data_IF_678917991637
#
_entry.id   IF_678917991637
#
_cell.length_a   1.000
_cell.length_b   1.000
_cell.length_c   1.000
_cell.angle_alpha   90.00
_cell.angle_beta   90.00
_cell.angle_gamma   90.00
#
_symmetry.space_group_name_H-M   'P 1'
#
loop_
_entity.id
_entity.type
_entity.pdbx_description
1 polymer ?
#
# COMPACT_ATOMS: atom_id res chain seq x y z
N UNK A 1 -22.57 0.81 -23.15
CA UNK A 1 -21.04 1.37 -22.46
C UNK A 1 -20.84 0.40 -21.45
N UNK A 2 -19.23 -0.57 -21.58
CA UNK A 2 -19.11 -1.27 -20.44
C UNK A 2 -18.91 -0.40 -18.92
N UNK A 3 -19.54 -0.44 -18.05
CA UNK A 3 -19.94 0.08 -17.05
C UNK A 3 -17.85 0.04 -16.97
N UNK A 4 -17.46 1.19 -16.27
CA UNK A 4 -16.13 1.15 -15.94
C UNK A 4 -16.07 0.49 -14.15
N UNK A 5 -16.00 -0.82 -14.19
CA UNK A 5 -16.05 -1.48 -12.78
C UNK A 5 -14.80 -0.66 -11.86
N UNK A 6 -14.22 -0.27 -12.17
CA UNK A 6 -12.65 0.88 -11.58
C UNK A 6 -12.40 1.75 -12.09
N UNK A 7 -12.38 2.60 -11.34
CA UNK A 7 -11.48 4.27 -11.86
C UNK A 7 -10.18 4.12 -11.86
N UNK A 8 -10.00 4.27 -13.01
CA UNK A 8 -8.21 4.84 -13.18
C UNK A 8 -8.34 6.88 -13.47
N UNK A 9 -7.48 6.62 -12.40
CA UNK A 9 -7.03 8.45 -12.60
C UNK A 9 -5.57 8.98 -12.75
N UNK A 10 -5.66 9.48 -13.91
CA UNK A 10 -4.44 9.82 -14.57
C UNK A 10 -4.18 11.19 -13.83
N UNK A 11 -2.77 11.35 -13.07
CA UNK A 11 -2.17 12.62 -12.55
C UNK A 11 -1.53 13.82 -13.19
N UNK A 12 -0.86 12.90 -14.77
CA UNK A 12 0.59 13.78 -15.09
C UNK A 12 0.13 13.58 -16.76
N UNK A 13 0.75 14.53 -16.97
CA UNK A 13 0.27 15.03 -18.76
C UNK A 13 0.65 13.54 -19.87
N UNK A 14 0.11 13.32 -20.89
CA UNK A 14 0.87 12.25 -21.68
C UNK A 14 2.13 12.25 -22.67
N UNK A 15 2.64 13.36 -22.72
CA UNK A 15 3.77 13.85 -23.89
C UNK A 15 5.08 13.25 -23.89
N UNK A 16 5.19 12.25 -23.15
CA UNK A 16 6.89 11.80 -23.05
C UNK A 16 6.72 10.16 -23.18
N UNK A 17 5.89 9.44 -22.38
CA UNK A 17 5.78 8.06 -22.06
C UNK A 17 6.17 7.23 -23.46
N UNK A 18 6.53 6.06 -22.98
CA UNK A 18 7.15 5.00 -23.48
C UNK A 18 6.31 4.15 -24.04
N UNK A 19 5.91 4.20 -25.49
CA UNK A 19 4.54 3.28 -25.43
C UNK A 19 4.75 2.11 -25.27
N UNK A 20 4.08 1.38 -24.69
CA UNK A 20 3.65 -0.18 -24.14
C UNK A 20 3.91 -0.17 -23.26
N UNK A 21 4.73 0.38 -22.26
CA UNK A 21 5.39 -0.14 -20.99
C UNK A 21 5.08 0.87 -19.58
N UNK A 22 4.94 -0.13 -19.06
CA UNK A 22 4.16 0.47 -17.19
C UNK A 22 4.98 -0.47 -16.27
N UNK A 23 4.62 0.55 -15.13
CA UNK A 23 5.15 -0.03 -13.99
C UNK A 23 3.99 -0.09 -12.62
N UNK A 24 3.31 -1.07 -12.53
CA UNK A 24 1.76 -0.92 -11.37
C UNK A 24 2.50 -1.36 -9.84
N UNK A 25 2.32 -0.58 -9.04
CA UNK A 25 2.73 -0.90 -7.44
C UNK A 25 1.81 -0.47 -6.72
N UNK A 26 1.59 -1.59 -5.93
CA UNK A 26 0.65 -2.47 -4.67
C UNK A 26 0.80 -1.00 -3.62
N UNK A 27 0.33 -0.80 -2.90
CA UNK A 27 0.91 0.51 -2.23
C UNK A 27 1.10 -0.31 -0.66
N UNK A 28 0.41 -0.98 0.20
CA UNK A 28 0.34 -1.32 1.26
C UNK A 28 1.40 -2.47 1.82
N UNK A 29 2.17 -1.81 2.51
CA UNK A 29 3.16 -2.91 2.84
C UNK A 29 4.84 -2.68 1.58
N UNK A 30 3.98 -2.44 0.44
CA UNK A 30 4.92 -2.65 -0.53
C UNK A 30 5.45 -1.54 -0.84
N UNK A 31 4.96 0.01 -0.92
CA UNK A 31 5.01 1.35 -1.69
C UNK A 31 5.20 1.78 0.01
N UNK A 32 4.34 1.60 0.94
CA UNK A 32 4.82 2.54 2.63
C UNK A 32 4.98 1.22 3.31
N UNK A 33 5.06 1.63 4.57
CA UNK A 33 4.87 0.76 5.63
C UNK A 33 3.57 0.64 6.33
N UNK A 34 2.63 -0.56 6.52
CA UNK A 34 1.43 -0.59 7.09
C UNK A 34 0.46 -0.51 6.21
N UNK A 35 -0.58 -0.19 6.50
CA UNK A 35 -1.93 -0.28 5.43
C UNK A 35 -2.51 1.51 5.78
N UNK A 36 -2.77 1.80 4.35
CA UNK A 36 -3.16 3.11 3.93
C UNK A 36 -4.82 3.20 4.44
N UNK A 37 -5.84 2.59 4.12
CA UNK A 37 -6.85 2.33 4.91
C UNK A 37 -6.55 2.17 6.42
N UNK A 38 -6.11 1.78 6.83
CA UNK A 38 -6.01 2.09 8.44
C UNK A 38 -5.78 3.53 8.99
N UNK A 39 -5.07 3.93 8.53
CA UNK A 39 -4.44 5.69 8.69
C UNK A 39 -5.76 6.62 8.17
N UNK A 40 -6.42 6.78 7.07
CA UNK A 40 -7.66 6.82 6.63
C UNK A 40 -8.66 6.33 7.89
N UNK A 41 -9.18 5.34 8.51
CA UNK A 41 -10.14 5.15 9.61
C UNK A 41 -9.79 5.76 10.42
N UNK A 42 -8.28 5.79 11.15
CA UNK A 42 -7.87 6.33 12.26
C UNK A 42 -8.20 8.16 12.39
N UNK A 43 -7.98 8.73 11.07
CA UNK A 43 -7.81 10.00 11.14
C UNK A 43 -9.85 10.28 11.16
N UNK A 44 -10.68 9.27 10.29
CA UNK A 44 -11.84 9.41 10.15
C UNK A 44 -12.56 8.97 11.74
N UNK A 45 -12.37 8.41 12.51
CA UNK A 45 -11.94 8.30 14.05
C UNK A 45 -11.70 9.69 14.76
N UNK A 46 -10.69 10.42 14.58
CA UNK A 46 -10.31 11.59 15.27
C UNK A 46 -11.09 12.75 14.43
N UNK A 47 -11.81 12.74 13.45
CA UNK A 47 -12.71 13.52 12.96
C UNK A 47 -14.21 13.44 13.55
N UNK A 48 -14.82 12.44 13.95
CA UNK A 48 -15.93 11.91 15.05
C UNK A 48 -16.76 11.68 13.71
N UNK A 49 -16.21 11.29 12.77
CA UNK A 49 -17.22 10.27 11.76
C UNK A 49 -17.74 8.71 12.37
N UNK A 50 -16.84 8.43 12.93
CA UNK A 50 -17.52 6.88 13.82
C UNK A 50 -17.41 7.18 15.26
N UNK A 51 -18.04 6.25 16.16
CA UNK A 51 -17.80 5.92 17.96
C UNK A 51 -17.22 5.02 17.62
N UNK A 52 -16.42 4.96 19.16
CA UNK A 52 -15.83 3.48 19.45
C UNK A 52 -16.37 2.40 19.34
N UNK A 53 -17.81 2.10 19.83
CA UNK A 53 -18.77 1.13 19.44
C UNK A 53 -19.02 0.72 18.07
N UNK A 54 -19.22 1.62 16.94
CA UNK A 54 -19.04 1.37 15.64
C UNK A 54 -18.01 0.91 15.43
N UNK A 55 -16.43 1.22 15.46
CA UNK A 55 -15.39 0.77 15.29
C UNK A 55 -14.93 -0.70 15.87
N UNK A 56 -15.49 -1.00 17.21
CA UNK A 56 -15.57 -2.27 17.76
C UNK A 56 -16.70 -3.00 17.38
N UNK A 57 -17.26 -2.88 16.50
CA UNK A 57 -18.55 -3.76 16.07
C UNK A 57 -17.39 -4.09 14.85
N UNK A 58 -17.44 -3.37 14.22
CA UNK A 58 -16.37 -3.23 13.16
C UNK A 58 -14.95 -4.68 13.18
N UNK A 59 -14.70 -3.82 13.98
CA UNK A 59 -12.92 -4.84 14.69
C UNK A 59 -13.16 -6.26 15.06
N UNK A 60 -14.68 -6.29 15.64
CA UNK A 60 -14.81 -7.43 16.51
C UNK A 60 -15.62 -8.48 14.75
N UNK A 61 -16.06 -8.20 13.89
CA UNK A 61 -16.78 -8.76 13.11
C UNK A 61 -15.58 -9.43 11.55
N UNK A 62 -14.17 -8.41 11.84
CA UNK A 62 -12.87 -8.85 11.21
C UNK A 62 -12.22 -9.85 12.07
N UNK A 63 -12.37 -10.18 13.20
CA UNK A 63 -11.66 -10.63 14.40
C UNK A 63 -12.47 -11.90 14.18
N UNK A 64 -13.97 -12.13 14.10
CA UNK A 64 -14.61 -13.40 14.02
C UNK A 64 -14.54 -13.99 12.56
N UNK A 65 -14.27 -12.97 11.59
CA UNK A 65 -13.79 -13.61 9.81
C UNK A 65 -12.44 -14.41 10.25
N UNK A 66 -11.64 -13.58 10.74
CA UNK A 66 -10.25 -14.23 10.87
C UNK A 66 -10.33 -15.52 11.36
N UNK A 67 -11.21 -15.38 12.51
CA UNK A 67 -11.69 -16.79 13.52
C UNK A 67 -11.98 -17.94 12.62
N UNK A 68 -13.11 -17.74 12.25
CA UNK A 68 -14.17 -19.17 11.61
C UNK A 68 -13.33 -19.35 9.61
N UNK A 69 -12.68 -18.45 9.21
CA UNK A 69 -11.93 -19.47 7.97
C UNK A 69 -13.06 -18.61 6.68
N UNK A 70 -12.01 -19.01 5.71
CA UNK A 70 -12.75 -17.46 4.92
C UNK A 70 -14.06 -18.34 4.49
N UNK A 71 -15.23 -17.46 4.81
CA UNK A 71 -16.23 -17.90 3.73
C UNK A 71 -16.70 -16.91 3.07
N UNK A 72 -17.23 -16.75 1.97
CA UNK A 72 -17.79 -15.58 1.40
C UNK A 72 -18.59 -14.71 1.34
N UNK A 73 -19.62 -15.31 2.00
CA UNK A 73 -20.50 -14.51 2.58
C UNK A 73 -20.03 -13.57 3.27
N UNK A 74 -19.10 -13.81 4.60
CA UNK A 74 -18.85 -13.19 5.61
C UNK A 74 -17.52 -12.02 5.43
N UNK A 75 -17.27 -12.23 4.15
CA UNK A 75 -16.44 -11.05 2.99
C UNK A 75 -17.25 -9.97 2.84
N UNK A 76 -18.31 -10.39 2.09
CA UNK A 76 -19.43 -9.49 2.10
C UNK A 76 -19.97 -8.25 3.18
N UNK A 77 -20.58 -9.16 4.20
CA UNK A 77 -20.67 -8.72 5.36
C UNK A 77 -20.06 -7.56 5.88
N UNK A 78 -18.48 -7.24 6.11
CA UNK A 78 -17.41 -7.06 6.30
C UNK A 78 -17.25 -5.94 5.61
N UNK A 79 -17.38 -6.01 4.07
CA UNK A 79 -17.53 -4.80 3.25
C UNK A 79 -18.77 -3.67 3.20
N UNK A 80 -19.92 -4.30 3.84
CA UNK A 80 -20.77 -3.46 3.29
C UNK A 80 -21.27 -3.31 4.80
N UNK A 81 -20.55 -3.10 5.54
CA UNK A 81 -20.26 -2.70 6.96
C UNK A 81 -19.23 -1.19 6.87
N UNK A 82 -18.36 -1.73 6.81
CA UNK A 82 -17.15 -0.60 6.21
C UNK A 82 -18.02 0.35 5.18
N UNK A 83 -18.42 0.22 4.32
CA UNK A 83 -19.50 1.19 3.46
C UNK A 83 -20.30 2.23 4.22
N UNK A 84 -21.25 1.36 5.20
CA UNK A 84 -22.31 2.09 5.58
C UNK A 84 -21.40 3.45 6.73
N UNK A 85 -20.65 3.03 7.05
CA UNK A 85 -19.94 3.71 7.63
C UNK A 85 -19.29 4.93 6.64
N UNK A 86 -19.15 5.17 5.44
CA UNK A 86 -19.04 6.07 4.19
C UNK A 86 -20.26 6.92 3.76
N UNK A 87 -21.16 6.36 4.00
CA UNK A 87 -22.48 6.82 3.53
C UNK A 87 -22.55 8.17 4.19
N UNK A 88 -22.90 9.26 3.41
CA UNK A 88 -23.38 10.46 3.48
C UNK A 88 -22.16 11.73 3.39
N UNK A 89 -20.93 10.69 3.60
CA UNK A 89 -19.65 11.93 3.20
C UNK A 89 -19.56 12.09 2.22
N UNK A 90 -18.64 13.24 2.00
CA UNK A 90 -18.98 14.09 0.39
C UNK A 90 -17.06 13.79 0.08
N UNK A 91 -17.46 13.56 -1.34
CA UNK A 91 -16.43 13.39 -2.25
C UNK A 91 -14.92 14.41 -1.94
N UNK A 92 -14.79 15.50 -1.63
CA UNK A 92 -14.67 16.57 -1.09
C UNK A 92 -13.57 16.53 0.36
N UNK A 93 -14.75 15.71 1.44
CA UNK A 93 -13.90 15.46 2.54
C UNK A 93 -13.07 13.95 2.53
N UNK A 94 -13.24 13.34 1.72
CA UNK A 94 -12.46 12.11 1.78
C UNK A 94 -10.86 12.53 1.26
N UNK A 95 -11.45 13.61 -0.15
CA UNK A 95 -10.12 14.19 -0.91
C UNK A 95 -9.09 15.13 0.54
N UNK A 96 -10.01 15.98 0.85
CA UNK A 96 -9.04 16.38 2.26
C UNK A 96 -8.42 15.86 3.49
N UNK A 97 -9.53 14.61 3.08
CA UNK A 97 -9.12 13.97 4.43
C UNK A 97 -7.43 12.42 3.64
N UNK A 98 -7.85 12.66 2.87
CA UNK A 98 -6.30 11.71 1.93
C UNK A 98 -5.17 12.82 2.04
N UNK A 99 -5.19 14.24 1.84
CA UNK A 99 -4.17 14.88 1.90
C UNK A 99 -3.58 14.86 3.09
N UNK A 100 -4.23 15.29 3.98
CA UNK A 100 -4.28 15.15 5.88
C UNK A 100 -3.45 14.08 5.87
N UNK A 101 -4.00 12.76 5.68
CA UNK A 101 -3.29 11.63 6.04
C UNK A 101 -2.45 11.10 4.75
N UNK A 102 -1.99 12.05 4.40
CA UNK A 102 -0.73 11.82 3.11
C UNK A 102 0.38 12.46 4.29
N UNK A 103 -0.06 13.60 4.41
CA UNK A 103 1.35 14.47 5.28
C UNK A 103 1.20 14.03 6.67
N UNK A 104 0.12 13.78 7.24
CA UNK A 104 1.00 13.21 8.81
C UNK A 104 1.12 12.02 8.65
N UNK A 105 0.71 10.73 7.95
CA UNK A 105 1.12 9.36 7.96
C UNK A 105 1.46 8.81 6.96
N UNK A 106 1.30 8.96 5.91
CA UNK A 106 1.86 8.04 4.61
C UNK A 106 3.14 8.86 4.29
N UNK A 107 3.65 9.59 4.28
CA UNK A 107 4.90 10.07 3.46
C UNK A 107 6.38 9.82 4.57
N UNK A 108 5.63 9.72 6.18
CA UNK A 108 6.75 9.41 6.66
C UNK A 108 7.15 7.89 6.63
N UNK A 109 5.97 7.31 5.78
CA UNK A 109 6.16 5.70 6.15
C UNK A 109 6.55 4.83 4.52
N UNK A 110 6.72 5.55 3.48
CA UNK A 110 7.41 5.51 2.02
C UNK A 110 8.48 4.72 1.99
N UNK A 111 8.75 3.64 1.90
CA UNK A 111 9.85 2.92 2.25
C UNK A 111 10.54 3.74 0.57
N UNK A 112 12.10 4.32 1.06
CA UNK A 112 12.68 4.83 0.31
C UNK A 112 13.44 4.29 -0.91
N UNK A 113 13.31 2.68 -0.70
CA UNK A 113 13.98 1.86 -1.63
C UNK A 113 12.64 1.31 -2.70
N UNK A 114 11.51 1.69 -2.74
CA UNK A 114 10.07 1.36 -3.06
C UNK A 114 9.48 3.05 -3.93
N UNK A 115 9.97 4.02 -3.64
CA UNK A 115 10.16 5.19 -3.84
C UNK A 115 11.15 5.08 -5.10
N UNK A 116 12.46 5.12 -4.97
CA UNK A 116 13.68 5.14 -5.88
C UNK A 116 13.21 4.55 -6.95
N UNK A 117 12.32 2.87 -7.19
CA UNK A 117 12.36 2.27 -7.89
C UNK A 117 11.73 2.78 -8.54
N UNK A 118 10.38 3.48 -8.20
CA UNK A 118 8.91 4.12 -8.78
C UNK A 118 9.33 5.11 -9.77
N UNK A 119 10.57 6.10 -9.04
CA UNK A 119 11.31 7.08 -9.81
C UNK A 119 11.98 6.83 -10.68
N UNK A 120 12.97 5.14 -10.85
CA UNK A 120 13.78 4.90 -11.70
C UNK A 120 12.90 4.30 -13.03
N UNK A 121 11.39 3.94 -12.73
CA UNK A 121 10.57 3.73 -14.17
C UNK A 121 10.36 5.26 -14.50
N UNK A 122 10.04 6.10 -13.80
CA UNK A 122 9.32 7.58 -14.32
C UNK A 122 10.54 8.46 -15.06
N UNK A 123 12.06 8.57 -14.60
CA UNK A 123 13.19 8.93 -15.22
C UNK A 123 12.96 8.24 -16.48
N UNK A 124 12.65 7.04 -16.98
CA UNK A 124 13.07 6.43 -18.08
C UNK A 124 11.84 6.50 -19.06
N UNK A 125 11.26 7.55 -19.12
CA UNK A 125 9.99 7.61 -19.50
C UNK A 125 8.55 6.26 -19.37
N UNK A 126 8.49 5.40 -18.49
CA UNK A 126 7.68 4.53 -18.29
C UNK A 126 6.69 5.03 -16.95
N UNK A 127 5.28 4.61 -17.74
CA UNK A 127 4.34 5.19 -16.78
C UNK A 127 4.20 4.17 -15.12
N UNK A 128 3.96 5.19 -14.50
CA UNK A 128 3.93 4.38 -12.58
C UNK A 128 2.66 4.56 -12.37
N UNK A 129 1.74 3.22 -11.94
CA UNK A 129 0.15 2.91 -11.54
C UNK A 129 0.62 2.52 -10.08
N UNK A 130 -0.32 3.29 -9.36
CA UNK A 130 -0.50 2.55 -7.97
C UNK A 130 -1.87 1.38 -8.33
N UNK A 131 -1.85 0.48 -7.72
CA UNK A 131 -2.84 -0.33 -7.57
C UNK A 131 -3.15 -0.94 -6.28
N UNK A 132 -4.12 -0.41 -5.91
CA UNK A 132 -4.48 -0.52 -3.85
C UNK A 132 -6.13 -0.90 -3.79
N UNK A 133 -6.34 -1.46 -2.82
CA UNK A 133 -7.69 -1.75 -1.89
C UNK A 133 -8.11 -0.27 -1.56
N UNK A 134 -7.81 0.87 -1.52
CA UNK A 134 -7.69 2.43 -0.81
C UNK A 134 -8.81 2.69 -1.75
N UNK A 135 -9.69 3.53 -0.97
CA UNK A 135 -10.60 4.32 -1.68
C UNK A 135 -9.73 5.13 -2.89
N UNK A 136 -10.32 4.88 -4.30
CA UNK A 136 -9.48 5.67 -5.31
C UNK A 136 -9.19 7.29 -4.97
N UNK A 137 -9.68 8.01 -4.46
CA UNK A 137 -9.55 9.45 -4.23
C UNK A 137 -8.52 9.70 -3.09
N UNK A 138 -7.93 8.62 -2.21
CA UNK A 138 -7.12 8.66 -1.63
C UNK A 138 -5.92 8.46 -2.24
N UNK A 139 -5.60 7.30 -3.07
CA UNK A 139 -4.82 6.79 -4.08
C UNK A 139 -3.99 7.28 -5.22
N UNK A 140 -5.23 8.67 -5.29
CA UNK A 140 -5.03 9.53 -6.05
C UNK A 140 -3.89 10.70 -5.36
N UNK A 141 -4.56 11.47 -4.47
CA UNK A 141 -3.65 12.16 -3.29
C UNK A 141 -2.40 11.30 -3.45
N UNK A 142 -2.18 10.03 -3.10
CA UNK A 142 -0.72 9.27 -3.11
C UNK A 142 -0.28 9.86 -4.36
N UNK A 143 -0.54 9.10 -5.58
CA UNK A 143 0.09 9.01 -6.53
C UNK A 143 0.32 10.56 -6.72
N UNK A 144 -0.53 11.69 -6.74
CA UNK A 144 -0.15 13.00 -7.50
C UNK A 144 1.24 13.48 -6.58
N UNK A 145 1.23 13.64 -4.97
CA UNK A 145 1.96 13.61 -4.34
C UNK A 145 3.86 13.15 -4.62
N UNK A 146 3.48 11.89 -5.06
CA UNK A 146 4.71 11.39 -5.89
C UNK A 146 4.92 11.28 -7.20
N UNK A 147 4.42 12.50 -7.65
CA UNK A 147 4.49 12.07 -9.03
C UNK A 147 4.26 11.59 -10.22
N UNK A 148 3.43 10.19 -9.75
CA UNK A 148 3.54 9.07 -10.58
C UNK A 148 2.29 9.66 -11.75
N UNK A 149 1.94 8.46 -12.11
CA UNK A 149 1.21 8.76 -13.55
C UNK A 149 -0.25 8.46 -13.18
N UNK A 150 -0.95 7.98 -12.12
CA UNK A 150 -2.15 7.72 -11.73
C UNK A 150 -2.14 6.48 -10.84
N UNK A 151 -3.39 6.28 -10.47
CA UNK A 151 -3.97 5.32 -9.75
C UNK A 151 -5.37 4.50 -10.32
N UNK A 152 -5.10 3.56 -9.91
CA UNK A 152 -6.16 2.28 -9.69
C UNK A 152 -6.81 1.60 -8.10
N UNK A 153 -8.12 2.37 -7.63
CA UNK A 153 -8.35 2.36 -6.34
C UNK A 153 -10.09 1.33 -6.29
N UNK A 154 -9.98 1.09 -5.17
CA UNK A 154 -11.97 0.62 -4.56
C UNK A 154 -12.75 2.28 -4.84
N UNK A 155 -13.61 1.49 -5.82
CA UNK A 155 -14.42 3.09 -6.06
C UNK A 155 -15.38 2.93 -5.63
N UNK A 156 -15.77 3.97 -5.10
CA UNK A 156 -17.07 4.15 -4.24
C UNK A 156 -18.51 4.84 -4.92
N UNK A 157 -19.75 4.34 -4.54
CA UNK A 157 -20.84 4.66 -5.87
C UNK A 157 -21.15 6.30 -5.07
N UNK A 158 -21.05 7.26 -5.34
CA UNK A 158 -21.77 8.91 -6.00
C UNK A 158 -22.70 8.51 -5.78
N UNK A 159 -23.58 9.84 -4.71
CA UNK A 159 -24.90 9.98 -5.61
C UNK A 159 -24.56 11.52 -5.12
N UNK A 160 -25.33 12.66 -5.60
CA UNK A 160 -25.37 14.21 -5.35
C UNK A 160 -23.93 14.55 -4.75
N UNK A 161 -22.83 14.06 -4.63
CA UNK A 161 -21.41 14.26 -5.17
C UNK A 161 -21.10 13.75 -2.90
N UNK A 162 -22.01 12.72 -2.73
CA UNK A 162 -22.03 12.15 -1.17
C UNK A 162 -22.06 10.63 -1.62
N UNK A 163 -21.26 9.86 -1.03
CA UNK A 163 -20.82 8.51 -0.96
C UNK A 163 -22.36 7.98 -0.38
N UNK A 164 -22.98 6.95 -1.01
CA UNK A 164 -24.04 5.81 -0.50
C UNK A 164 -23.96 5.06 -0.04
N UNK A 165 -22.61 4.71 0.14
CA UNK A 165 -22.73 3.76 1.12
C UNK A 165 -21.86 2.01 0.36
N UNK A 166 -22.39 2.28 -1.13
CA UNK A 166 -21.89 0.92 -2.00
C UNK A 166 -21.07 1.56 -2.51
N UNK A 167 -20.24 0.02 -3.23
CA UNK A 167 -19.33 0.27 -4.49
C UNK A 167 -19.90 0.54 -5.63
N UNK A 168 -19.02 0.72 -6.99
CA UNK A 168 -18.84 0.28 -7.95
C UNK A 168 -17.91 -0.46 -8.15
N UNK A 169 -18.65 -1.53 -8.76
CA UNK A 169 -17.96 -3.22 -8.70
C UNK A 169 -17.32 -3.37 -7.52
N UNK A 170 -16.34 -4.01 -6.77
CA UNK A 170 -15.65 -4.58 -6.12
C UNK A 170 -14.48 -4.25 -5.71
N UNK A 171 -13.85 -4.86 -4.03
CA UNK A 171 -12.71 -3.84 -3.59
C UNK A 171 -11.59 -4.32 -4.49
N UNK A 172 -10.93 -3.53 -5.22
CA UNK A 172 -9.50 -3.61 -5.76
C UNK A 172 -8.70 -4.47 -5.10
N UNK A 173 -8.62 -5.73 -4.58
CA UNK A 173 -7.90 -6.40 -4.10
C UNK A 173 -7.64 -8.03 -4.30
N UNK A 174 -6.56 -8.35 -4.22
CA UNK A 174 -6.34 -10.09 -5.31
C UNK A 174 -6.31 -9.89 -6.85
N UNK A 175 -7.33 -11.00 -7.06
CA UNK A 175 -7.50 -11.03 -8.12
C UNK A 175 -8.10 -9.67 -8.96
N UNK A 176 -9.18 -9.23 -8.22
CA UNK A 176 -9.59 -7.57 -8.73
C UNK A 176 -8.60 -6.81 -9.41
N UNK A 177 -7.45 -7.07 -8.84
CA UNK A 177 -6.34 -5.79 -9.17
C UNK A 177 -5.43 -6.52 -10.87
N UNK A 178 -5.48 -7.95 -10.50
CA UNK A 178 -5.29 -8.31 -12.12
C UNK A 178 -6.29 -7.72 -13.20
N UNK A 179 -7.46 -7.76 -13.15
CA UNK A 179 -8.71 -7.56 -13.76
C UNK A 179 -8.28 -6.02 -14.23
N UNK A 180 -8.56 -4.87 -13.39
CA UNK A 180 -8.10 -3.52 -13.28
C UNK A 180 -6.73 -3.43 -14.42
N UNK A 181 -5.74 -3.65 -13.57
CA UNK A 181 -4.38 -3.61 -14.68
C UNK A 181 -4.80 -4.45 -15.83
N UNK A 182 -5.72 -5.43 -16.12
CA UNK A 182 -5.52 -5.71 -17.71
C UNK A 182 -6.61 -4.72 -18.94
N UNK A 183 -7.18 -4.32 -18.18
CA UNK A 183 -8.56 -3.36 -18.57
C UNK A 183 -7.79 -1.83 -18.55
N UNK A 184 -6.42 -1.14 -17.66
CA UNK A 184 -5.77 -0.36 -18.00
C UNK A 184 -4.84 -0.26 -19.55
N UNK A 185 -4.36 -1.30 -19.61
CA UNK A 185 -3.40 -1.83 -20.16
C UNK A 185 -4.23 -2.13 -21.64
N UNK A 186 -5.43 -2.42 -21.39
CA UNK A 186 -6.03 -2.34 -22.93
C UNK A 186 -6.10 -0.99 -23.42
N UNK A 187 -6.51 -0.13 -22.40
CA UNK A 187 -7.32 1.11 -22.83
C UNK A 187 -6.08 2.19 -22.95
N UNK A 188 -5.08 1.91 -22.67
CA UNK A 188 -3.91 2.56 -22.33
C UNK A 188 -2.51 2.00 -23.77
N UNK A 189 -2.84 0.76 -24.49
CA UNK A 189 -2.00 0.25 -25.57
C UNK A 189 -0.66 -0.16 -24.94
N UNK A 190 -0.84 -0.80 -23.40
CA UNK A 190 0.91 -1.45 -22.79
C UNK A 190 0.41 -3.11 -23.52
N UNK A 191 1.63 -3.51 -23.33
CA UNK A 191 2.05 -4.52 -23.57
C UNK A 191 2.68 -5.29 -21.86
N UNK A 192 1.55 -6.23 -21.44
CA UNK A 192 1.76 -6.58 -19.59
C UNK A 192 3.27 -7.13 -20.15
N UNK A 193 3.69 -7.69 -21.62
CA UNK A 193 4.64 -9.06 -21.26
C UNK A 193 6.39 -7.95 -21.08
N UNK A 194 5.89 -6.43 -21.63
CA UNK A 194 6.89 -5.54 -21.31
C UNK A 194 6.42 -4.90 -19.73
N UNK A 195 5.81 -4.99 -18.96
CA UNK A 195 5.46 -4.54 -17.81
C UNK A 195 5.89 -4.95 -16.36
N UNK A 196 6.02 -4.68 -15.09
CA UNK A 196 6.25 -4.42 -14.04
C UNK A 196 4.92 -4.24 -13.27
N UNK A 197 5.08 -5.32 -12.16
CA UNK A 197 4.32 -5.39 -10.91
C UNK A 197 5.11 -5.68 -9.80
N UNK A 198 4.96 -4.92 -8.87
CA UNK A 198 5.35 -4.74 -7.05
C UNK A 198 4.54 -5.05 -6.23
N UNK A 199 4.37 -6.20 -5.56
CA UNK A 199 3.77 -6.44 -4.75
C UNK A 199 4.05 -7.07 -3.26
N UNK A 200 3.25 -7.25 -1.74
CA UNK A 200 4.17 -7.81 -0.93
C UNK A 200 2.66 -8.84 -0.57
N UNK A 201 2.52 -9.58 -0.95
CA UNK A 201 0.88 -10.09 -0.65
C UNK A 201 1.01 -11.12 -1.99
N UNK A 202 0.27 -12.42 -1.26
CA UNK A 202 0.80 -13.45 -2.13
C UNK A 202 -0.83 -13.23 -2.98
N UNK A 203 -1.89 -12.90 -2.06
CA UNK A 203 -3.59 -11.79 -3.13
C UNK A 203 -3.00 -11.79 -4.27
N UNK A 204 -2.02 -10.99 -4.44
CA UNK A 204 -1.69 -10.47 -6.14
C UNK A 204 -1.17 -11.16 -6.60
N UNK A 205 -0.63 -12.51 -6.48
CA UNK A 205 0.10 -13.70 -7.32
C UNK A 205 -0.87 -13.18 -8.90
N UNK A 206 -2.20 -13.23 -8.78
CA UNK A 206 -2.73 -13.05 -10.14
C UNK A 206 -2.20 -11.71 -10.93
N UNK A 207 -1.91 -10.57 -9.91
CA UNK A 207 -1.40 -9.38 -10.82
C UNK A 207 0.04 -9.88 -11.47
N UNK A 208 0.95 -10.51 -10.57
CA UNK A 208 1.92 -10.48 -10.57
C UNK A 208 2.37 -11.47 -12.22
N UNK A 209 1.74 -12.38 -11.94
CA UNK A 209 2.00 -13.58 -13.15
C UNK A 209 1.51 -13.34 -14.58
N UNK A 210 0.57 -11.66 -14.60
CA UNK A 210 0.13 -11.63 -15.42
C UNK A 210 1.72 -10.57 -16.46
N UNK A 211 2.37 -9.85 -15.45
CA UNK A 211 3.56 -9.42 -16.30
C UNK A 211 4.41 -9.98 -16.33
N UNK A 212 5.35 -9.30 -17.58
CA UNK A 212 6.57 -10.00 -18.08
C UNK A 212 7.99 -9.72 -16.74
N UNK A 213 7.89 -8.67 -15.93
CA UNK A 213 8.36 -8.15 -15.14
C UNK A 213 7.76 -8.47 -13.63
N UNK A 214 7.40 -9.53 -12.79
CA UNK A 214 6.93 -9.38 -11.51
C UNK A 214 8.22 -9.36 -10.29
N UNK A 215 8.34 -8.54 -9.56
CA UNK A 215 8.93 -8.30 -8.41
C UNK A 215 7.99 -8.34 -6.82
N UNK A 216 8.38 -9.15 -5.92
CA UNK A 216 7.84 -9.43 -4.74
C UNK A 216 8.72 -7.98 -3.76
N UNK A 217 7.82 -7.19 -3.27
CA UNK A 217 8.86 -6.07 -2.25
C UNK A 217 8.09 -6.76 -0.97
N UNK A 218 8.89 -6.63 -0.03
CA UNK A 218 8.68 -7.43 1.41
C UNK A 218 7.80 -8.29 1.35
N UNK A 219 7.52 -8.98 1.02
CA UNK A 219 6.89 -10.46 0.83
C UNK A 219 6.85 -10.92 2.18
N UNK A 220 5.16 -11.19 1.82
CA UNK A 220 4.50 -12.60 2.58
C UNK A 220 5.26 -13.65 2.68
N UNK A 221 5.51 -14.74 3.61
CA UNK A 221 5.76 -15.57 3.53
C UNK A 221 5.15 -16.79 2.44
N UNK A 222 4.30 -16.92 1.98
CA UNK A 222 3.61 -17.58 0.64
C UNK A 222 3.63 -16.73 -0.65
N UNK A 223 4.13 -15.84 -0.77
CA UNK A 223 4.56 -14.86 -2.34
C UNK A 223 5.94 -14.68 -2.47
N UNK A 224 6.40 -14.96 -0.82
CA UNK A 224 8.38 -15.04 -0.67
C UNK A 224 8.44 -16.76 -1.35
N UNK A 225 7.29 -17.54 -1.49
CA UNK A 225 7.83 -19.24 -1.64
C UNK A 225 7.69 -19.04 -2.93
N UNK A 226 6.62 -18.48 -3.63
CA UNK A 226 6.21 -18.29 -4.69
C UNK A 226 6.93 -17.53 -5.77
N UNK A 227 7.71 -16.53 -5.52
CA UNK A 227 8.89 -15.87 -5.95
C UNK A 227 9.96 -16.75 -6.35
N UNK A 228 10.39 -16.84 -5.06
CA UNK A 228 11.74 -18.41 -5.12
C UNK A 228 11.38 -19.39 -6.21
N UNK A 229 10.25 -20.24 -6.16
CA UNK A 229 9.69 -21.30 -6.87
C UNK A 229 10.07 -21.02 -8.29
N UNK A 230 9.22 -19.33 -9.05
CA UNK A 230 9.23 -19.03 -10.21
C UNK A 230 10.88 -18.11 -10.67
N UNK A 231 11.34 -18.01 -9.64
CA UNK A 231 12.85 -16.87 -9.70
C UNK A 231 12.55 -15.35 -10.42
N UNK A 232 11.35 -15.18 -9.61
CA UNK A 232 11.26 -13.42 -9.09
C UNK A 232 11.89 -12.93 -8.71
N UNK A 233 12.49 -11.40 -8.57
CA UNK A 233 13.08 -10.95 -7.83
C UNK A 233 12.20 -10.46 -6.72
N UNK A 234 13.44 -10.28 -5.64
CA UNK A 234 12.58 -10.21 -4.11
C UNK A 234 13.62 -9.27 -3.54
N UNK A 235 12.62 -7.97 -3.18
CA UNK A 235 13.78 -7.23 -2.19
C UNK A 235 12.61 -7.03 -0.97
N UNK A 236 13.81 -6.64 0.19
CA UNK A 236 13.31 -6.86 1.46
C UNK A 236 13.74 -5.52 2.07
N UNK A 237 12.74 -4.69 1.85
CA UNK A 237 13.25 -3.11 2.76
C UNK A 237 13.50 -3.41 4.06
N UNK A 238 12.91 -4.19 4.78
CA UNK A 238 11.97 -4.74 6.72
C UNK A 238 13.74 -4.93 6.60
N UNK A 239 14.34 -5.63 6.27
CA UNK A 239 15.52 -6.07 7.30
C UNK A 239 17.24 -5.09 7.20
N UNK A 240 17.22 -4.33 6.18
CA UNK A 240 18.13 -3.30 6.23
C UNK A 240 17.72 -2.39 7.62
N UNK A 241 16.52 -1.69 8.20
CA UNK A 241 16.08 -1.38 9.11
C UNK A 241 16.61 -1.88 10.73
N UNK A 242 16.44 -3.56 10.45
CA UNK A 242 16.93 -3.90 11.12
C UNK A 242 18.01 -4.52 11.71
N UNK A 243 18.69 -4.65 11.16
CA UNK A 243 20.46 -4.55 10.44
C UNK A 243 21.06 -2.88 11.38
N UNK A 244 20.51 -2.13 10.75
CA UNK A 244 20.72 -0.65 11.41
C UNK A 244 20.56 -0.63 13.20
N UNK A 245 19.33 -0.71 13.18
CA UNK A 245 18.70 -1.13 14.95
C UNK A 245 19.74 -1.78 15.93
N UNK A 246 19.43 -3.04 15.24
CA UNK A 246 20.63 -3.83 16.02
C UNK A 246 22.02 -3.62 16.42
N UNK A 247 22.69 -2.89 14.96
CA UNK A 247 23.81 -2.43 15.09
C UNK A 247 23.75 -1.13 16.19
N UNK A 248 22.81 -0.56 16.40
CA UNK A 248 22.92 0.94 17.10
C UNK A 248 22.78 0.41 18.40
N UNK A 249 21.67 -0.25 18.58
CA UNK A 249 21.58 -0.89 20.35
C UNK A 249 22.79 -1.56 20.56
N UNK A 250 23.98 -2.49 19.73
CA UNK A 250 25.14 -3.28 19.77
C UNK A 250 25.93 -2.31 20.35
N UNK A 251 25.91 -1.20 19.45
CA UNK A 251 27.06 -0.07 19.50
C UNK A 251 26.80 0.89 21.13
N UNK A 252 25.55 1.37 21.61
CA UNK A 252 24.82 1.85 22.55
C UNK A 252 25.43 0.70 23.87
N UNK A 253 25.62 -0.75 23.70
CA UNK A 253 25.52 -1.74 24.67
C UNK A 253 26.95 -1.77 24.98
N UNK A 254 27.23 -1.94 23.92
CA UNK A 254 28.99 -2.26 23.59
C UNK A 254 29.95 -0.87 24.37
N UNK A 255 28.98 0.23 23.73
CA UNK A 255 29.83 1.74 24.36
C UNK A 255 29.95 1.93 25.89
N UNK A 256 28.33 1.60 26.39
CA UNK A 256 28.33 1.28 27.98
C UNK A 256 29.28 0.78 28.54
N UNK A 257 29.45 -0.73 28.20
CA UNK A 257 30.19 -1.53 28.89
C UNK A 257 31.73 -1.10 28.79
N UNK A 258 32.44 -0.58 27.64
CA UNK A 258 33.83 -0.22 27.59
C UNK A 258 34.05 0.66 28.33
N UNK A 259 33.04 1.76 28.45
CA UNK A 259 33.00 3.23 29.46
C UNK A 259 33.15 2.59 31.13
N UNK A 260 32.46 1.92 31.54
CA UNK A 260 32.22 1.33 32.68
C UNK A 260 34.01 0.26 32.69
N UNK A 261 34.26 -0.15 31.76
CA UNK A 261 35.48 -1.38 32.23
C UNK A 261 36.79 -0.03 32.43
N UNK A 262 36.36 1.54 31.20
CA UNK A 262 37.71 2.14 31.29
C UNK A 262 37.50 3.14 32.85
N UNK A 263 36.66 3.08 33.03
CA UNK A 263 35.97 3.74 34.53
C UNK A 263 36.37 2.74 35.91
N UNK A 264 36.29 1.73 35.70
CA UNK A 264 36.57 0.51 36.87
C UNK A 264 38.66 0.19 36.94
N UNK A 265 39.35 0.01 35.34
CA UNK A 265 40.86 0.35 35.43
C UNK A 265 41.47 1.82 35.48
N UNK A 266 40.97 2.79 35.86
CA UNK A 266 41.56 3.80 36.37
C UNK A 266 41.04 4.02 38.08
N UNK A 267 40.34 3.28 38.22
CA UNK A 267 40.57 2.97 40.09
C UNK A 267 40.96 2.24 40.85
N UNK A 268 41.63 0.95 39.69
CA UNK A 268 43.01 0.32 40.48
C UNK A 268 44.17 1.43 40.11
N UNK A 269 44.78 1.78 41.53
CA UNK A 269 45.28 2.38 41.15
C UNK A 269 47.04 1.44 41.68
N UNK A 270 48.16 1.43 41.36
CA UNK A 270 49.35 0.49 41.69
C UNK A 270 49.12 0.51 43.38
N UNK A 271 49.20 -0.58 43.70
CA UNK A 271 49.43 -1.25 45.39
C UNK A 271 51.12 -1.03 45.04
N UNK A 272 51.18 -0.49 46.45
CA UNK A 272 52.84 -0.54 46.42
C UNK A 272 53.64 -1.45 46.61
#
# INVERSE_FOLDING_TARGET
>A
MPEEKYAAVATAPHAAWQHGEAAFFDVDNTLMKGASLFHVARKMYQRGAFTIPQAAGFAWKQFMFVLRGENIDDVHAVRDSALTLAAGITVEDIEALGEEVYDEMIESRIWPGAKALAEQHLRVGRRVWLVTATPIEVATVISTRLGLTGALGTVGEILDGSYTGRLVGDILHGPAKAVAVRDIAEAEGLDLNRCWAYSDSHNDIPLLGMVGHPVAINPDSRLRRHARDNNWPVYDFRSGRRAATLGLKAATVGGVVYGLWRGFSRFRGPTP
#
